data_IF_938858566772
#
_entry.id   IF_938858566772
#
_cell.length_a   1.000
_cell.length_b   1.000
_cell.length_c   1.000
_cell.angle_alpha   90.00
_cell.angle_beta   90.00
_cell.angle_gamma   90.00
#
_symmetry.space_group_name_H-M   'P 1'
#
loop_
_entity.id
_entity.type
_entity.pdbx_description
1 polymer ?
#
# COMPACT_ATOMS: atom_id res chain seq x y z
N UNK A 1 -5.86 13.50 -23.44
CA UNK A 1 -5.77 13.93 -21.81
C UNK A 1 -5.02 13.02 -20.62
N UNK A 2 -6.60 12.02 -21.07
CA UNK A 2 -6.46 10.86 -19.64
C UNK A 2 -4.53 10.13 -19.87
N UNK A 3 -3.90 10.08 -21.20
CA UNK A 3 -2.95 9.46 -20.88
C UNK A 3 -1.47 10.18 -20.12
N UNK A 4 -1.84 11.60 -20.71
CA UNK A 4 -0.86 12.51 -20.06
C UNK A 4 -1.04 12.48 -18.50
N UNK A 5 -2.19 12.51 -18.32
CA UNK A 5 -2.54 12.52 -16.03
C UNK A 5 -1.82 11.58 -16.03
N UNK A 6 -2.38 10.04 -16.67
CA UNK A 6 -1.45 8.69 -16.09
C UNK A 6 -0.08 8.79 -16.27
N UNK A 7 0.77 9.35 -17.00
CA UNK A 7 2.04 9.53 -17.45
C UNK A 7 2.56 10.06 -15.83
N UNK A 8 1.93 11.38 -15.76
CA UNK A 8 2.32 12.36 -15.02
C UNK A 8 2.09 11.61 -13.50
N UNK A 9 1.04 10.68 -13.24
CA UNK A 9 0.84 10.22 -11.96
C UNK A 9 2.10 8.68 -11.69
N UNK A 10 2.18 8.34 -12.94
CA UNK A 10 3.42 7.18 -13.00
C UNK A 10 4.83 7.94 -12.73
N UNK A 11 5.36 9.19 -12.82
CA UNK A 11 6.48 9.86 -12.49
C UNK A 11 6.29 10.27 -11.30
N UNK A 12 4.98 10.84 -11.19
CA UNK A 12 5.30 11.23 -9.50
C UNK A 12 5.43 9.63 -8.71
N UNK A 13 4.69 8.72 -8.71
CA UNK A 13 4.79 7.64 -8.07
C UNK A 13 6.15 6.77 -7.81
N UNK A 14 6.75 6.72 -9.57
CA UNK A 14 8.51 6.70 -9.82
C UNK A 14 9.20 7.59 -8.78
N UNK A 15 9.19 8.86 -8.92
CA UNK A 15 10.09 9.53 -8.22
C UNK A 15 9.99 9.53 -7.12
N UNK A 16 8.91 9.13 -6.32
CA UNK A 16 9.39 8.82 -4.57
C UNK A 16 9.36 7.11 -4.42
N UNK A 17 9.88 6.47 -5.08
CA UNK A 17 9.83 4.94 -5.02
C UNK A 17 11.63 4.99 -4.37
N UNK A 18 12.40 5.15 -4.43
CA UNK A 18 13.65 5.86 -3.90
C UNK A 18 13.28 6.22 -2.47
N UNK A 19 12.37 6.75 -1.91
CA UNK A 19 12.40 6.81 -0.44
C UNK A 19 12.29 5.73 0.47
N UNK A 20 11.45 4.43 -0.55
CA UNK A 20 11.14 3.25 -0.01
C UNK A 20 12.62 2.46 0.93
N UNK A 21 13.32 3.21 0.54
CA UNK A 21 14.86 2.82 1.14
C UNK A 21 15.05 2.67 1.87
N UNK A 22 14.46 3.82 2.47
CA UNK A 22 15.03 4.30 3.85
C UNK A 22 13.77 3.78 5.04
N UNK A 23 12.61 3.40 4.77
CA UNK A 23 11.51 3.22 5.50
C UNK A 23 11.53 1.60 6.07
N UNK A 24 11.65 1.32 7.40
CA UNK A 24 11.62 0.13 8.05
C UNK A 24 10.49 -0.61 7.69
N UNK A 25 11.09 -1.91 7.90
CA UNK A 25 9.97 -2.86 8.08
C UNK A 25 8.86 -2.91 6.41
N UNK A 26 9.20 -2.01 5.46
CA UNK A 26 8.93 -1.98 4.30
C UNK A 26 9.45 -3.29 3.49
N UNK A 27 9.05 -4.50 2.78
CA UNK A 27 9.88 -5.27 2.44
C UNK A 27 9.25 -5.38 0.47
N UNK A 28 8.36 -4.96 0.46
CA UNK A 28 7.81 -4.76 -1.15
C UNK A 28 6.56 -3.34 -1.30
N UNK A 29 6.24 -3.11 -2.37
CA UNK A 29 5.46 -2.01 -2.82
C UNK A 29 4.96 -2.20 -4.29
N UNK A 30 3.90 -2.07 -4.22
CA UNK A 30 3.01 -1.91 -5.66
C UNK A 30 2.75 -0.95 -6.27
N UNK A 31 2.54 -0.30 -7.05
CA UNK A 31 1.90 0.51 -7.72
C UNK A 31 0.07 -0.09 -8.21
N UNK A 32 -0.73 0.42 -7.59
CA UNK A 32 -2.27 -0.53 -7.43
C UNK A 32 -3.44 1.06 -7.83
N UNK A 33 -3.95 0.08 -7.75
CA UNK A 33 -5.81 1.18 -8.01
C UNK A 33 -6.05 1.61 -9.18
N UNK A 34 -6.78 2.79 -9.37
CA UNK A 34 -7.10 3.70 -10.75
C UNK A 34 -5.67 3.76 -11.59
N UNK A 35 -4.60 3.78 -10.95
CA UNK A 35 -3.31 4.07 -11.72
C UNK A 35 -3.08 2.49 -12.64
N UNK A 36 -3.02 2.42 -11.81
CA UNK A 36 -2.49 0.18 -12.60
C UNK A 36 -4.10 -0.06 -14.05
N UNK A 37 -4.85 0.52 -13.18
CA UNK A 37 -6.35 0.00 -13.82
C UNK A 37 -6.52 1.04 -15.49
N UNK A 38 -6.07 2.07 -15.43
CA UNK A 38 -5.93 3.19 -16.56
C UNK A 38 -6.98 3.65 -16.48
N UNK A 39 -7.45 4.02 -15.32
CA UNK A 39 -8.78 4.96 -15.07
C UNK A 39 -8.37 5.61 -13.87
N UNK A 40 -7.26 6.20 -14.32
CA UNK A 40 -6.73 7.38 -12.71
C UNK A 40 -7.44 8.82 -13.96
N UNK A 41 -7.76 10.05 -12.66
CA UNK A 41 -8.00 11.41 -13.04
C UNK A 41 -7.40 11.71 -12.63
N UNK A 42 -7.07 13.66 -12.86
CA UNK A 42 -6.38 14.56 -12.22
C UNK A 42 -6.53 14.41 -10.74
N UNK A 43 -7.90 14.33 -10.10
CA UNK A 43 -8.05 14.68 -8.83
C UNK A 43 -7.52 12.68 -8.03
N UNK A 44 -7.32 11.70 -8.83
CA UNK A 44 -7.05 10.75 -8.15
C UNK A 44 -6.21 10.30 -7.00
N UNK A 45 -6.17 9.83 -6.45
CA UNK A 45 -5.00 9.30 -5.39
C UNK A 45 -3.83 8.44 -5.87
N UNK A 46 -2.97 8.17 -5.34
CA UNK A 46 -1.86 7.33 -6.02
C UNK A 46 -1.84 6.11 -4.84
N UNK A 47 -2.61 5.16 -5.28
CA UNK A 47 -2.89 3.90 -4.44
C UNK A 47 -1.89 3.39 -4.56
N UNK A 48 -1.21 2.75 -3.53
CA UNK A 48 0.01 2.20 -3.54
C UNK A 48 -0.57 0.37 -2.38
N UNK A 49 -0.32 -0.76 -3.21
CA UNK A 49 -0.38 -2.23 -1.83
C UNK A 49 1.26 -2.08 -1.32
N UNK A 50 0.79 -2.00 -0.33
CA UNK A 50 2.25 -2.27 0.62
C UNK A 50 2.41 -3.87 1.14
N UNK A 51 4.18 -3.97 1.26
CA UNK A 51 4.35 -5.70 1.90
C UNK A 51 4.82 -4.93 3.57
N UNK A 52 4.39 -4.84 4.14
CA UNK A 52 5.39 -4.87 5.69
C UNK A 52 5.88 -6.49 6.09
N UNK A 53 6.63 -6.55 6.80
CA UNK A 53 7.61 -7.38 7.61
C UNK A 53 5.99 -7.75 8.78
N UNK A 54 6.37 -9.17 9.02
CA UNK A 54 5.55 -9.74 10.05
C UNK A 54 6.21 -9.11 11.43
N UNK A 55 4.95 -8.92 12.37
CA UNK A 55 4.67 -8.20 13.32
C UNK A 55 5.21 -6.65 13.68
N UNK A 56 5.44 -6.51 12.19
CA UNK A 56 5.93 -4.57 11.92
C UNK A 56 4.81 -3.97 11.02
N UNK A 57 3.90 -4.29 11.11
CA UNK A 57 2.74 -3.47 10.27
C UNK A 57 2.35 -2.07 10.40
N UNK A 58 2.13 -1.64 11.62
CA UNK A 58 1.32 -0.27 12.33
C UNK A 58 3.18 0.51 12.20
N UNK A 59 4.71 -0.13 12.33
CA UNK A 59 5.54 0.90 12.32
C UNK A 59 6.06 1.45 11.05
N UNK A 60 5.70 -0.06 10.71
CA UNK A 60 5.67 -0.05 9.00
C UNK A 60 5.18 1.14 8.20
N UNK A 61 3.89 1.25 8.71
CA UNK A 61 2.86 2.20 7.82
C UNK A 61 3.10 3.72 8.52
N UNK A 62 3.18 3.81 10.00
CA UNK A 62 3.86 4.92 10.69
C UNK A 62 4.80 5.68 9.84
N UNK A 63 5.69 4.18 9.16
CA UNK A 63 6.63 5.72 8.91
C UNK A 63 6.18 5.97 7.25
N UNK A 64 6.12 5.27 6.81
CA UNK A 64 4.88 5.70 5.37
C UNK A 64 4.63 6.96 5.64
N UNK A 65 3.64 6.49 6.46
CA UNK A 65 2.43 7.93 6.55
C UNK A 65 3.20 9.22 7.35
N UNK A 66 4.47 9.47 8.41
CA UNK A 66 5.16 10.29 8.89
C UNK A 66 6.35 10.80 7.29
N UNK A 67 6.92 10.09 6.96
CA UNK A 67 7.72 10.23 5.37
C UNK A 67 7.41 11.07 4.55
N UNK A 68 5.94 10.46 4.18
CA UNK A 68 5.30 10.95 2.88
C UNK A 68 4.11 12.10 3.53
N UNK A 69 3.82 12.21 4.71
CA UNK A 69 3.30 13.41 5.38
C UNK A 69 3.89 14.56 5.39
N UNK A 70 5.37 14.58 5.96
CA UNK A 70 6.44 15.52 6.63
C UNK A 70 6.39 16.36 4.68
N UNK A 71 6.78 15.28 3.62
CA UNK A 71 6.77 15.93 2.06
C UNK A 71 5.87 16.16 1.56
N UNK A 72 4.37 16.50 1.81
CA UNK A 72 3.54 16.79 1.59
C UNK A 72 3.04 15.84 0.78
N UNK A 73 3.98 15.09 0.31
CA UNK A 73 3.16 14.02 -0.48
C UNK A 73 2.08 12.12 -0.36
N UNK A 74 1.51 12.84 0.85
CA UNK A 74 0.25 12.24 1.09
C UNK A 74 -0.88 12.34 1.30
N UNK A 75 -1.74 11.29 0.60
CA UNK A 75 -3.00 11.91 0.86
C UNK A 75 -3.61 12.23 2.15
N UNK A 76 -4.49 13.00 2.29
CA UNK A 76 -5.45 13.23 3.27
C UNK A 76 -6.76 12.32 3.18
N UNK A 77 -7.97 12.08 3.61
CA UNK A 77 -8.91 12.26 3.69
C UNK A 77 -9.93 12.94 3.48
N UNK A 78 -9.42 14.72 4.20
CA UNK A 78 -10.66 15.39 4.22
C UNK A 78 -9.93 16.78 3.20
N UNK A 79 -9.21 15.84 1.62
CA UNK A 79 -8.83 16.78 1.01
C UNK A 79 -8.99 16.43 -0.59
N UNK A 80 -8.78 17.00 -1.71
CA UNK A 80 -8.55 16.53 -2.97
C UNK A 80 -6.96 16.63 -2.89
N UNK A 81 -6.53 15.15 -3.07
CA UNK A 81 -5.11 15.17 -3.06
C UNK A 81 -4.37 14.22 -4.15
N UNK A 82 -3.48 14.57 -4.87
CA UNK A 82 -2.50 13.81 -5.41
C UNK A 82 -1.15 13.15 -4.89
N UNK A 83 -2.00 12.52 -4.00
CA UNK A 83 -0.61 12.04 -2.85
C UNK A 83 -0.47 10.29 -2.91
N UNK A 84 0.38 10.05 -2.27
CA UNK A 84 0.66 8.35 -1.92
C UNK A 84 -0.80 8.15 -0.83
N UNK A 85 -1.48 7.15 -1.01
CA UNK A 85 -2.38 6.27 -0.36
C UNK A 85 -1.65 5.11 0.83
N UNK A 86 -1.65 5.09 1.73
CA UNK A 86 -1.07 3.99 2.59
C UNK A 86 -2.48 3.46 3.46
N UNK A 87 -3.24 3.18 2.50
CA UNK A 87 -4.82 2.44 2.98
C UNK A 87 -4.89 0.95 2.69
N UNK A 88 -4.04 0.43 2.03
CA UNK A 88 -3.67 -1.19 1.93
C UNK A 88 -2.32 -1.29 1.93
N UNK A 89 -2.14 -1.89 3.29
CA UNK A 89 -0.85 -2.90 3.71
C UNK A 89 -1.27 -4.26 4.27
N UNK A 90 -0.15 -5.24 3.79
CA UNK A 90 -0.58 -6.19 4.33
C UNK A 90 1.10 -7.33 4.60
N UNK A 91 1.20 -7.91 4.96
CA UNK A 91 1.83 -9.32 5.58
C UNK A 91 2.02 -10.40 4.68
N UNK A 92 3.11 -11.03 4.65
CA UNK A 92 3.44 -12.20 3.58
C UNK A 92 2.38 -13.38 4.18
N UNK A 93 1.69 -13.27 5.22
CA UNK A 93 0.87 -14.57 5.99
C UNK A 93 -0.27 -14.18 5.01
N UNK A 94 -0.65 -12.81 4.49
CA UNK A 94 -2.04 -12.53 3.76
C UNK A 94 -1.80 -12.46 2.51
N UNK A 95 -0.91 -12.73 1.53
CA UNK A 95 -0.65 -12.93 0.20
C UNK A 95 -1.70 -12.94 -0.31
N UNK A 96 -2.62 -14.27 -0.25
CA UNK A 96 -3.54 -14.70 -0.97
C UNK A 96 -4.92 -13.85 -0.45
N UNK A 97 -5.58 -13.12 -1.65
CA UNK A 97 -6.65 -12.59 -1.88
C UNK A 97 -7.41 -13.53 -0.97
N UNK A 98 -8.37 -13.27 0.04
CA UNK A 98 -9.57 -14.49 0.07
C UNK A 98 -10.62 -14.12 -0.65
N UNK A 99 -11.24 -15.15 -0.67
CA UNK A 99 -12.92 -15.57 -1.54
C UNK A 99 -14.01 -14.65 -1.50
N UNK A 100 -15.13 -14.41 -2.10
CA UNK A 100 -14.46 -14.58 -3.36
C UNK A 100 -14.01 -13.40 -4.29
N UNK A 101 -13.50 -13.97 -5.64
CA UNK A 101 -12.94 -13.18 -6.28
C UNK A 101 -13.60 -12.45 -7.17
N UNK A 102 -13.53 -11.21 -7.20
CA UNK A 102 -14.40 -11.28 -8.41
C UNK A 102 -13.88 -10.33 -9.83
N UNK A 103 -14.45 -10.15 -10.85
CA UNK A 103 -13.80 -9.17 -12.14
C UNK A 103 -12.48 -7.80 -11.89
N UNK A 104 -13.01 -7.12 -10.91
CA UNK A 104 -12.66 -6.27 -10.33
C UNK A 104 -10.71 -6.69 -9.50
N UNK A 105 -11.42 -7.71 -9.12
CA UNK A 105 -10.11 -8.28 -8.00
C UNK A 105 -9.06 -9.05 -9.03
N UNK A 106 -9.08 -9.10 -10.74
CA UNK A 106 -8.67 -9.90 -11.38
C UNK A 106 -7.89 -8.66 -12.37
N UNK A 107 -8.74 -7.98 -12.38
CA UNK A 107 -8.32 -6.45 -13.17
C UNK A 107 -7.16 -6.12 -12.32
N UNK A 108 -7.34 -5.65 -11.18
CA UNK A 108 -6.41 -5.51 -9.91
C UNK A 108 -5.07 -5.62 -10.00
N UNK A 109 -5.34 -7.46 -9.74
CA UNK A 109 -4.07 -8.05 -9.45
C UNK A 109 -2.93 -8.38 -10.24
N UNK A 110 -3.82 -8.59 -11.73
CA UNK A 110 -3.05 -9.05 -13.13
C UNK A 110 -2.52 -7.45 -13.07
N UNK A 111 -2.59 -6.61 -13.01
CA UNK A 111 -2.15 -5.08 -13.47
C UNK A 111 -0.87 -4.46 -12.04
N UNK A 112 -1.33 -5.01 -11.11
CA UNK A 112 -0.19 -4.55 -10.04
C UNK A 112 1.72 -4.64 -10.23
N UNK A 113 1.79 -3.13 -10.17
CA UNK A 113 3.43 -3.18 -10.90
C UNK A 113 3.95 -2.88 -10.14
N UNK A 114 5.05 -4.10 -9.80
CA UNK A 114 6.18 -3.41 -8.36
C UNK A 114 6.93 -2.44 -8.37
N UNK A 115 7.14 -1.42 -7.34
CA UNK A 115 7.71 -0.20 -7.35
C UNK A 115 8.98 -0.49 -6.48
N UNK A 116 8.90 -0.91 -5.81
CA UNK A 116 10.16 -1.39 -4.88
C UNK A 116 9.81 -2.64 -4.06
N UNK A 117 11.40 -3.31 -3.83
CA UNK A 117 11.30 -3.75 -2.78
C UNK A 117 12.09 -5.62 -3.09
N UNK A 118 11.55 -6.68 -2.85
CA UNK A 118 12.11 -7.71 -2.72
C UNK A 118 11.89 -8.84 -4.18
N UNK A 119 12.77 -8.72 -5.13
CA UNK A 119 11.76 -9.91 -6.35
C UNK A 119 11.47 -11.68 -5.67
N UNK A 120 12.13 -11.97 -4.81
CA UNK A 120 11.24 -13.22 -4.18
C UNK A 120 9.93 -12.93 -3.41
N UNK A 121 9.88 -11.87 -2.75
CA UNK A 121 8.25 -11.41 -2.13
C UNK A 121 7.65 -11.06 -2.99
N UNK A 122 8.14 -10.57 -4.31
CA UNK A 122 7.14 -10.22 -5.96
C UNK A 122 6.71 -11.80 -6.01
N UNK A 123 7.42 -12.65 -6.40
CA UNK A 123 6.93 -13.87 -6.78
C UNK A 123 6.52 -14.73 -5.88
N UNK A 124 6.75 -14.32 -4.65
CA UNK A 124 5.92 -15.32 -3.37
C UNK A 124 4.15 -14.81 -3.95
N UNK A 125 4.34 -13.53 -4.00
CA UNK A 125 3.24 -12.52 -3.85
C UNK A 125 2.26 -13.39 -5.32
N UNK A 126 2.64 -13.33 -6.18
CA UNK A 126 2.06 -13.99 -7.65
C UNK A 126 1.64 -15.73 -7.46
N UNK A 127 2.65 -16.19 -7.13
CA UNK A 127 2.20 -17.87 -6.69
C UNK A 127 1.05 -17.94 -6.20
N UNK A 128 1.01 -16.43 -4.74
CA UNK A 128 -0.13 -17.18 -3.74
C UNK A 128 -1.42 -16.63 -4.26
N UNK A 129 -1.69 -16.23 -5.26
CA UNK A 129 -2.69 -15.89 -6.39
C UNK A 129 -2.97 -16.60 -7.43
N UNK A 130 -2.15 -17.14 -7.89
CA UNK A 130 -2.39 -17.82 -9.47
C UNK A 130 -2.97 -18.13 -9.93
N UNK A 131 -3.75 -19.55 -9.00
CA UNK A 131 -4.89 -20.52 -9.17
C UNK A 131 -6.22 -19.80 -9.61
N UNK A 132 -6.42 -17.97 -9.20
CA UNK A 132 -7.54 -17.57 -9.85
C UNK A 132 -7.31 -16.71 -10.55
N UNK A 133 -6.17 -15.89 -10.99
CA UNK A 133 -5.67 -14.91 -11.76
C UNK A 133 -5.93 -15.29 -13.22
N UNK A 134 -6.04 -16.26 -13.79
CA UNK A 134 -6.39 -16.89 -15.08
C UNK A 134 -4.70 -16.42 -15.78
N UNK A 135 -3.74 -15.84 -15.43
CA UNK A 135 -2.38 -15.76 -16.15
C UNK A 135 -1.29 -15.98 -15.08
N UNK A 136 -0.27 -17.10 -15.55
CA UNK A 136 0.86 -16.83 -14.76
C UNK A 136 1.53 -15.71 -14.51
N UNK A 137 1.76 -15.11 -13.98
CA UNK A 137 2.66 -13.64 -12.88
C UNK A 137 3.90 -14.12 -12.51
N UNK A 138 5.00 -13.85 -13.16
CA UNK A 138 6.66 -13.98 -12.90
C UNK A 138 6.58 -12.00 -12.62
N UNK A 139 7.75 -11.79 -11.59
CA UNK A 139 8.59 -10.77 -12.01
C UNK A 139 9.08 -11.05 -13.21
N UNK A 140 8.93 -9.45 -14.02
CA UNK A 140 9.74 -9.32 -15.06
C UNK A 140 10.46 -7.87 -14.70
N UNK A 141 11.35 -7.70 -14.99
CA UNK A 141 12.30 -6.34 -14.92
C UNK A 141 12.00 -5.24 -15.55
N UNK A 142 11.69 -4.46 -14.64
CA UNK A 142 10.92 -3.22 -15.26
C UNK A 142 11.66 -1.36 -14.97
N UNK A 143 12.07 -1.00 -15.44
CA UNK A 143 12.24 0.85 -15.21
C UNK A 143 11.48 1.65 -13.91
N UNK A 144 10.75 0.72 -13.71
CA UNK A 144 9.84 1.47 -12.34
C UNK A 144 10.25 0.88 -11.08
N UNK A 145 10.79 -0.32 -11.05
CA UNK A 145 11.29 -1.08 -10.01
C UNK A 145 12.57 -0.78 -9.37
N UNK A 146 12.80 -0.42 -8.49
CA UNK A 146 13.76 -0.18 -7.52
C UNK A 146 14.14 -1.50 -5.99
N UNK A 147 15.09 -1.57 -6.01
CA UNK A 147 15.74 -2.69 -5.09
C UNK A 147 16.67 -2.19 -3.76
N UNK A 148 17.19 -1.16 -3.68
CA UNK A 148 18.38 -0.87 -3.24
C UNK A 148 17.79 -0.50 -1.41
N UNK A 149 18.69 -1.41 -0.97
CA UNK A 149 18.19 -1.08 0.62
C UNK A 149 19.57 -0.22 1.37
N UNK A 150 19.07 1.20 1.99
CA UNK A 150 20.10 1.75 2.73
C UNK A 150 20.30 1.41 4.22
N UNK A 151 21.27 1.59 4.07
CA UNK A 151 21.74 1.26 5.90
C UNK A 151 21.30 1.87 7.13
N UNK A 152 20.34 3.11 6.58
CA UNK A 152 19.90 3.81 7.87
C UNK A 152 18.58 2.97 8.41
N UNK A 153 17.78 2.32 7.07
CA UNK A 153 16.91 1.24 7.53
C UNK A 153 17.23 -0.01 7.72
N UNK A 154 18.18 -0.50 7.62
CA UNK A 154 18.41 -1.69 8.55
C UNK A 154 19.24 -1.40 10.10
N UNK A 155 19.68 -0.09 10.16
CA UNK A 155 20.24 0.52 11.82
C UNK A 155 18.40 0.65 12.30
N UNK A 156 17.42 1.42 11.92
CA UNK A 156 16.07 1.40 12.55
C UNK A 156 15.82 -0.05 12.84
N UNK A 157 15.57 -0.73 11.39
CA UNK A 157 14.96 -2.22 11.62
C UNK A 157 15.65 -3.09 12.63
N UNK A 158 17.09 -3.08 12.89
CA UNK A 158 17.85 -3.40 14.12
C UNK A 158 17.24 -3.03 15.79
N UNK A 159 17.20 -1.83 15.58
CA UNK A 159 16.83 -1.29 16.80
C UNK A 159 15.59 -1.47 17.44
N UNK A 160 14.58 -1.46 16.21
CA UNK A 160 13.02 -1.85 16.03
C UNK A 160 12.61 -3.05 16.34
N UNK A 161 13.78 -4.34 16.04
CA UNK A 161 13.72 -5.77 16.25
C UNK A 161 13.27 -6.54 17.14
N UNK A 162 13.45 -5.96 18.35
CA UNK A 162 12.72 -6.47 19.62
C UNK A 162 11.94 -6.20 20.68
N UNK A 163 11.87 -6.46 21.61
CA UNK A 163 10.77 -5.70 22.52
C UNK A 163 10.55 -4.43 22.62
N UNK A 164 11.27 -3.49 22.09
CA UNK A 164 10.96 -2.21 21.99
C UNK A 164 10.16 -1.70 20.47
N UNK A 165 10.70 -2.97 19.97
CA UNK A 165 9.64 -2.41 18.55
C UNK A 165 8.22 -3.34 18.86
N UNK A 166 8.17 -4.75 19.57
CA UNK A 166 7.04 -5.11 20.27
C UNK A 166 6.15 -4.03 20.73
N UNK A 167 6.59 -3.06 21.47
CA UNK A 167 6.05 -2.25 22.23
C UNK A 167 5.26 -1.25 22.02
N UNK A 168 6.24 -0.44 20.59
CA UNK A 168 5.97 0.37 19.87
C UNK A 168 5.25 0.22 18.83
N UNK A 169 5.03 -1.30 18.27
CA UNK A 169 3.96 -1.56 17.57
C UNK A 169 2.26 -1.92 17.68
N UNK A 170 2.59 -2.14 19.53
CA UNK A 170 1.30 -2.43 20.05
C UNK A 170 0.60 -0.97 20.47
N UNK A 171 1.40 0.23 20.64
CA UNK A 171 1.15 1.53 21.14
C UNK A 171 0.71 1.93 19.40
N UNK A 172 1.73 1.79 18.36
CA UNK A 172 1.00 2.34 17.09
C UNK A 172 -0.02 1.75 16.73
N UNK A 173 -0.19 0.69 16.52
CA UNK A 173 -1.15 -0.16 15.98
C UNK A 173 -2.64 0.36 16.77
N UNK A 174 -2.68 0.52 18.51
CA UNK A 174 -3.55 1.23 19.09
C UNK A 174 -4.20 2.57 18.41
N UNK A 175 -2.90 2.96 18.22
CA UNK A 175 -3.68 5.16 17.76
C UNK A 175 -3.75 5.09 16.24
N UNK A 176 -3.44 4.19 15.78
CA UNK A 176 -3.67 4.11 14.53
C UNK A 176 -5.57 3.67 14.25
N UNK A 177 -5.76 2.47 15.17
CA UNK A 177 -7.22 2.06 15.05
C UNK A 177 -7.73 3.04 15.28
N UNK A 178 -7.51 3.77 16.45
CA UNK A 178 -8.44 4.73 16.95
C UNK A 178 -8.26 6.03 16.18
N UNK A 179 -7.46 6.69 15.19
CA UNK A 179 -7.95 7.24 14.22
C UNK A 179 -8.69 6.89 13.27
N UNK A 180 -8.26 5.15 12.80
CA UNK A 180 -9.08 4.49 11.40
C UNK A 180 -10.65 4.61 12.17
N UNK A 181 -11.17 4.48 12.86
CA UNK A 181 -12.38 3.55 14.12
C UNK A 181 -12.86 5.73 13.53
N UNK A 182 -12.59 6.68 13.84
CA UNK A 182 -13.31 8.00 13.15
C UNK A 182 -13.49 7.90 12.03
N UNK A 183 -12.38 7.75 11.06
CA UNK A 183 -13.07 7.96 9.85
C UNK A 183 -14.01 6.65 9.49
N UNK A 184 -13.90 5.52 9.50
CA UNK A 184 -15.17 4.49 9.41
C UNK A 184 -16.37 5.38 10.18
N UNK A 185 -16.81 5.97 10.72
CA UNK A 185 -18.13 6.44 11.69
C UNK A 185 -18.35 7.82 10.68
N UNK A 186 -16.95 8.69 9.98
CA UNK A 186 -17.32 9.57 9.54
C UNK A 186 -17.78 9.33 7.77
N UNK A 187 -17.09 8.59 7.21
CA UNK A 187 -17.00 8.14 5.53
C UNK A 187 -17.39 6.79 5.19
N UNK A 188 -17.68 5.77 6.44
CA UNK A 188 -18.11 4.06 5.39
C UNK A 188 -19.67 3.90 5.32
N UNK A 189 -19.48 3.76 4.04
CA UNK A 189 -20.95 3.51 4.00
C UNK A 189 -20.93 1.69 3.86
N UNK A 190 -22.15 1.60 2.99
CA UNK A 190 -22.68 -0.28 2.51
C UNK A 190 -21.44 -1.31 1.73
N UNK A 191 -20.98 -0.28 0.81
CA UNK A 191 -19.87 -0.47 -0.03
C UNK A 191 -18.51 -0.47 0.45
N UNK A 192 -18.07 0.10 1.52
CA UNK A 192 -16.83 0.32 2.15
C UNK A 192 -16.35 -0.82 2.43
N UNK A 193 -15.23 -1.46 2.20
CA UNK A 193 -14.29 -2.61 2.82
C UNK A 193 -13.62 -1.85 4.06
N UNK A 194 -13.44 -2.54 5.06
CA UNK A 194 -12.55 -2.09 5.98
C UNK A 194 -11.89 -3.31 6.75
N UNK A 195 -10.89 -3.77 6.77
CA UNK A 195 -9.70 -4.79 7.13
C UNK A 195 -8.70 -4.16 8.25
N UNK A 196 -8.61 -4.51 9.19
CA UNK A 196 -7.91 -4.04 10.35
C UNK A 196 -7.12 -4.96 11.24
N UNK A 197 -6.16 -5.39 11.23
CA UNK A 197 -5.52 -6.61 12.41
C UNK A 197 -4.30 -6.70 12.37
N UNK A 198 -2.96 -7.30 12.67
CA UNK A 198 -1.90 -7.47 12.70
C UNK A 198 -1.24 -7.74 11.25
N UNK A 199 -2.02 -8.10 10.82
CA UNK A 199 -1.52 -8.87 9.46
C UNK A 199 -1.89 -8.07 7.91
N UNK A 200 -3.04 -7.22 8.06
CA UNK A 200 -3.53 -6.13 7.56
C UNK A 200 -4.17 -5.05 7.87
N UNK A 201 -3.90 -3.89 7.03
CA UNK A 201 -4.96 -2.74 6.95
C UNK A 201 -5.45 -2.65 5.73
N UNK A 202 -6.77 -2.74 5.29
CA UNK A 202 -7.23 -2.24 4.07
C UNK A 202 -8.55 -1.29 4.42
N UNK A 203 -8.27 -0.53 3.47
CA UNK A 203 -9.16 0.88 3.82
C UNK A 203 -9.40 1.87 2.77
N UNK A 204 -10.61 0.89 1.95
CA UNK A 204 -11.47 1.37 0.51
C UNK A 204 -12.95 1.85 1.24
N UNK A 205 -12.95 3.49 0.86
CA UNK A 205 -14.30 3.76 1.17
C UNK A 205 -15.10 4.44 -0.37
N UNK A 206 -15.98 4.38 -0.34
CA UNK A 206 -16.88 4.33 -1.52
C UNK A 206 -16.78 6.20 -1.40
N UNK A 207 -16.44 7.15 -2.27
CA UNK A 207 -16.61 8.37 -2.00
C UNK A 207 -17.98 8.81 -2.48
N UNK A 208 -18.57 8.18 -3.30
CA UNK A 208 -19.91 8.18 -3.70
C UNK A 208 -21.04 7.92 -3.25
N UNK A 209 -21.20 7.84 -1.98
CA UNK A 209 -22.63 7.45 -1.13
C UNK A 209 -22.60 9.13 -0.08
N UNK A 210 -22.60 10.01 -0.44
CA UNK A 210 -23.19 11.03 0.53
C UNK A 210 -24.67 10.81 0.42
N UNK A 211 -24.31 10.17 1.44
CA UNK A 211 -25.96 10.15 1.98
C UNK A 211 -27.00 11.30 1.71
N UNK A 212 -28.04 10.90 0.88
CA UNK A 212 -28.84 12.54 0.96
C UNK A 212 -29.58 12.72 2.32
#
# INVERSE_FOLDING_TARGET
MEQVVRDKKWWQLISVARLFQYLPFIDLVFGSGSLVLGRVRQESDLDVLTVARSGRLYIARFFCLLTFGLLGKRTHMDRLNEGLCFNHILTKEVFRLPEPHYEYDHLLYNNLVPIYGSEILINEFYQANNDWLGEVRRFEDDLRYYNEVHFLKRGVEALLSGKLGDWLEGALMKIQLRKIKRSIVRYSNEDSIVCCNEKEVKLWFNPNSKNG
#
